data_IF_946237664308
#
_entry.id   IF_946237664308
#
_cell.length_a   1.000
_cell.length_b   1.000
_cell.length_c   1.000
_cell.angle_alpha   90.00
_cell.angle_beta   90.00
_cell.angle_gamma   90.00
#
_symmetry.space_group_name_H-M   'P 1'
#
loop_
_entity.id
_entity.type
_entity.pdbx_description
1 polymer ?
#
# COMPACT_ATOMS: atom_id res chain seq x y z
N UNK A 1 6.28 -13.62 -16.16
CA UNK A 1 5.51 -13.21 -14.94
C UNK A 1 5.53 -11.49 -14.38
N UNK A 2 4.45 -10.65 -14.72
CA UNK A 2 4.11 -9.38 -14.42
C UNK A 2 4.78 -9.07 -13.21
N UNK A 3 5.72 -7.76 -13.14
CA UNK A 3 6.43 -7.24 -11.93
C UNK A 3 4.96 -6.60 -11.08
N UNK A 4 4.92 -6.95 -9.38
CA UNK A 4 3.97 -5.80 -8.99
C UNK A 4 3.95 -4.63 -8.82
N UNK A 5 3.53 -3.98 -9.24
CA UNK A 5 3.64 -2.35 -8.70
C UNK A 5 2.85 -1.60 -7.57
N UNK A 6 3.21 -1.03 -7.02
CA UNK A 6 3.01 -0.27 -5.72
C UNK A 6 3.44 1.01 -5.78
N UNK A 7 2.59 1.83 -5.13
CA UNK A 7 2.79 3.05 -4.97
C UNK A 7 2.70 3.32 -3.37
N UNK A 8 3.76 4.31 -3.02
CA UNK A 8 4.22 4.61 -1.60
C UNK A 8 3.97 5.92 -1.50
N UNK A 9 2.56 6.50 -0.52
CA UNK A 9 2.38 7.40 -0.77
C UNK A 9 2.43 8.04 1.11
N UNK A 10 2.97 9.23 1.26
CA UNK A 10 3.73 9.82 2.20
C UNK A 10 5.44 10.35 1.81
N UNK A 11 5.94 10.98 3.14
CA UNK A 11 7.08 11.37 3.35
C UNK A 11 7.87 11.10 4.58
N UNK A 12 7.51 9.94 5.07
CA UNK A 12 8.64 9.05 6.18
C UNK A 12 10.01 8.69 5.89
N UNK A 13 11.30 8.77 5.96
CA UNK A 13 11.74 7.75 6.16
C UNK A 13 12.01 6.85 6.41
N UNK A 14 10.96 5.97 6.94
CA UNK A 14 10.44 4.90 7.19
C UNK A 14 9.69 4.33 5.86
N UNK A 15 8.98 5.00 5.68
CA UNK A 15 8.08 4.68 4.31
C UNK A 15 9.39 4.24 3.19
N UNK A 16 10.29 5.04 3.38
CA UNK A 16 11.72 5.38 2.07
C UNK A 16 12.58 4.12 2.72
N UNK A 17 12.94 3.74 3.92
CA UNK A 17 13.38 2.75 3.96
C UNK A 17 12.90 1.13 3.66
N UNK A 18 11.28 1.02 3.65
CA UNK A 18 10.31 0.41 3.33
C UNK A 18 10.61 -0.14 2.07
N UNK A 19 10.76 1.08 1.42
CA UNK A 19 10.39 0.79 -0.69
C UNK A 19 11.83 0.69 -0.69
N UNK A 20 13.18 1.03 -0.51
CA UNK A 20 14.20 0.55 -0.76
C UNK A 20 14.28 -1.01 -0.99
N UNK A 21 13.96 -1.45 0.77
CA UNK A 21 14.07 -2.71 0.63
C UNK A 21 13.23 -4.17 -0.04
N UNK A 22 12.31 -3.11 -0.64
CA UNK A 22 11.18 -3.80 -1.51
C UNK A 22 11.63 -3.98 -2.99
N UNK A 23 12.55 -2.80 -3.22
CA UNK A 23 12.91 -2.87 -4.33
C UNK A 23 14.04 -3.61 -4.90
N UNK A 24 14.83 -4.48 -3.76
CA UNK A 24 15.99 -5.18 -3.60
C UNK A 24 15.50 -6.69 -4.09
N UNK A 25 14.38 -6.81 -3.82
CA UNK A 25 14.08 -8.37 -4.24
C UNK A 25 13.96 -8.36 -5.73
N UNK A 26 13.93 -7.53 -6.63
CA UNK A 26 13.47 -7.39 -8.09
C UNK A 26 12.39 -7.84 -8.75
N UNK A 27 10.90 -8.01 -7.62
CA UNK A 27 9.91 -8.92 -7.96
C UNK A 27 8.44 -7.25 -7.73
N UNK A 28 8.91 -6.14 -6.99
CA UNK A 28 7.99 -5.32 -6.99
C UNK A 28 8.64 -4.26 -7.59
N UNK A 29 8.10 -3.79 -8.20
CA UNK A 29 8.06 -2.00 -8.68
C UNK A 29 7.26 -1.07 -7.95
N UNK A 30 8.01 -0.12 -7.17
CA UNK A 30 8.08 0.78 -6.06
C UNK A 30 8.13 1.88 -6.78
N UNK A 31 7.12 2.46 -6.72
CA UNK A 31 6.83 4.70 -7.15
C UNK A 31 6.34 5.19 -5.80
N UNK A 32 7.03 5.95 -5.85
CA UNK A 32 6.77 7.12 -4.71
C UNK A 32 5.97 8.68 -4.70
N UNK A 33 4.93 8.74 -3.85
CA UNK A 33 4.25 10.45 -3.87
C UNK A 33 4.66 10.59 -2.32
N UNK A 34 4.90 12.21 -2.48
CA UNK A 34 5.39 12.54 -1.37
C UNK A 34 4.13 13.25 -0.41
N UNK A 35 3.01 12.62 -1.50
CA UNK A 35 1.51 13.15 -0.92
C UNK A 35 0.82 11.99 -0.45
N UNK A 36 -0.09 12.88 0.82
CA UNK A 36 -0.67 12.04 1.64
C UNK A 36 -1.85 10.79 0.56
N UNK A 37 -2.20 9.80 1.10
CA UNK A 37 -3.10 8.91 0.15
C UNK A 37 -4.33 10.19 -0.36
N UNK A 38 -5.06 10.81 0.16
CA UNK A 38 -5.73 12.00 -0.38
C UNK A 38 -5.64 12.64 -1.59
N UNK A 39 -4.49 13.49 -1.99
CA UNK A 39 -4.92 14.23 -3.54
C UNK A 39 -4.08 13.16 -4.28
N UNK A 40 -3.99 11.95 -4.04
CA UNK A 40 -3.51 10.78 -5.08
C UNK A 40 -4.49 9.41 -5.31
N UNK A 41 -5.76 10.00 -4.93
CA UNK A 41 -6.79 9.16 -5.65
C UNK A 41 -7.15 9.36 -6.86
N UNK A 42 -7.01 10.21 -7.97
CA UNK A 42 -7.08 10.61 -8.86
C UNK A 42 -5.60 10.34 -9.87
N UNK A 43 -4.90 9.81 -9.52
CA UNK A 43 -3.38 9.16 -9.80
C UNK A 43 -3.73 7.90 -9.39
N UNK A 44 -4.22 7.49 -9.09
CA UNK A 44 -4.35 6.19 -8.64
C UNK A 44 -5.43 5.61 -9.54
N UNK A 45 -6.24 6.09 -10.67
CA UNK A 45 -6.87 5.93 -11.76
C UNK A 45 -6.32 5.67 -12.59
N UNK A 46 -5.51 6.80 -12.64
CA UNK A 46 -4.42 6.88 -13.66
C UNK A 46 -3.42 5.50 -13.93
N UNK A 47 -2.53 5.68 -12.94
CA UNK A 47 -1.68 4.39 -12.41
C UNK A 47 -1.70 2.85 -12.53
N UNK A 48 -3.42 3.09 -12.03
CA UNK A 48 -3.91 1.69 -11.78
C UNK A 48 -2.24 0.71 -11.25
N UNK A 49 -1.62 1.06 -9.84
CA UNK A 49 -1.48 0.11 -9.39
C UNK A 49 -1.70 -1.20 -8.55
N UNK A 50 -0.86 -2.04 -8.30
CA UNK A 50 -1.49 -3.35 -7.87
C UNK A 50 -1.46 -3.22 -6.34
N UNK A 51 -1.13 -2.09 -5.52
CA UNK A 51 -1.16 -1.59 -4.37
C UNK A 51 -0.68 -0.24 -3.95
N UNK A 52 -1.05 -0.16 -2.93
CA UNK A 52 -0.45 1.64 -2.30
C UNK A 52 -0.75 1.10 -0.45
N UNK A 53 0.76 1.63 -0.45
CA UNK A 53 1.23 1.80 0.99
C UNK A 53 0.98 3.21 0.98
N UNK A 54 0.50 3.78 2.51
CA UNK A 54 0.57 4.92 3.11
C UNK A 54 0.83 4.71 4.47
N UNK A 55 0.92 6.44 5.11
CA UNK A 55 1.16 6.04 6.12
C UNK A 55 -0.42 5.93 7.30
N UNK A 56 -0.87 5.20 8.35
CA UNK A 56 -1.72 5.76 8.99
C UNK A 56 -1.61 6.64 9.81
N UNK A 57 -2.74 7.46 9.41
CA UNK A 57 -3.52 8.55 10.23
C UNK A 57 -4.77 8.26 10.05
N UNK A 58 -5.19 9.09 11.64
CA UNK A 58 -6.22 8.83 12.44
C UNK A 58 -7.67 9.05 11.46
N UNK A 59 -7.42 9.63 10.52
CA UNK A 59 -8.45 10.10 9.36
C UNK A 59 -8.26 8.95 8.38
N UNK A 60 -7.33 8.36 7.77
CA UNK A 60 -7.08 7.92 7.08
C UNK A 60 -7.76 6.12 7.36
N UNK A 61 -8.21 5.60 8.10
CA UNK A 61 -9.19 4.69 8.01
C UNK A 61 -10.44 5.21 7.29
N UNK A 62 -11.16 5.58 7.71
CA UNK A 62 -12.24 6.41 7.16
C UNK A 62 -12.23 6.47 5.61
N UNK A 63 -11.31 7.16 5.01
CA UNK A 63 -11.13 7.21 3.98
C UNK A 63 -11.07 5.96 3.01
N UNK A 64 -10.20 5.19 3.00
CA UNK A 64 -9.80 4.10 2.67
C UNK A 64 -11.38 3.06 2.48
N UNK A 65 -11.79 2.93 2.98
CA UNK A 65 -13.10 2.83 3.15
C UNK A 65 -13.85 2.59 1.49
N UNK A 66 -13.90 4.38 1.60
CA UNK A 66 -14.66 4.68 0.32
C UNK A 66 -13.54 4.02 -1.32
N UNK A 67 -12.44 4.27 -0.78
CA UNK A 67 -11.25 3.84 -1.65
C UNK A 67 -11.30 3.12 -2.33
N UNK A 68 -11.30 2.12 -1.45
CA UNK A 68 -11.22 0.40 -1.71
C UNK A 68 -13.17 -0.21 -2.64
N UNK A 69 -14.05 0.91 -2.65
CA UNK A 69 -14.95 0.79 -3.24
C UNK A 69 -15.12 0.89 -4.34
N UNK A 70 -14.36 2.51 -4.60
CA UNK A 70 -14.11 3.14 -5.51
C UNK A 70 -13.09 2.46 -6.86
N UNK A 71 -12.04 1.42 -6.32
CA UNK A 71 -11.28 0.73 -6.72
C UNK A 71 -10.73 -0.50 -6.20
N UNK A 72 -11.57 -1.27 -6.08
CA UNK A 72 -11.73 -2.56 -5.68
C UNK A 72 -10.51 -3.36 -6.04
N UNK A 73 -9.84 -3.17 -7.42
CA UNK A 73 -8.66 -4.00 -7.54
C UNK A 73 -7.20 -3.40 -6.86
N UNK A 74 -7.14 -2.13 -6.62
CA UNK A 74 -6.19 -2.16 -5.64
C UNK A 74 -6.34 -2.00 -4.22
N UNK A 75 -4.89 -2.84 -3.75
CA UNK A 75 -4.65 -3.15 -2.51
C UNK A 75 -4.18 -2.34 -1.77
N UNK A 76 -5.08 -1.46 -0.36
CA UNK A 76 -4.49 -0.85 0.17
C UNK A 76 -4.22 -1.13 1.86
N UNK A 77 -2.73 -0.70 1.94
CA UNK A 77 -2.01 -1.12 3.08
C UNK A 77 -1.52 0.24 3.82
N UNK A 78 -2.11 0.26 5.37
CA UNK A 78 -1.45 1.28 5.80
C UNK A 78 -0.53 1.39 6.85
N UNK A 79 0.56 1.43 7.09
CA UNK A 79 1.91 1.04 8.06
C UNK A 79 1.18 2.31 9.60
N UNK A 80 1.39 1.68 10.41
CA UNK A 80 1.07 2.01 11.69
C UNK A 80 2.72 2.76 12.15
N UNK A 81 2.77 4.00 12.64
CA UNK A 81 3.44 4.93 13.53
C UNK A 81 4.23 4.03 14.37
N UNK A 82 4.02 3.09 14.98
CA UNK A 82 5.14 2.30 15.24
C UNK A 82 5.69 1.64 14.42
N UNK A 83 5.94 1.51 13.46
CA UNK A 83 6.56 0.57 12.50
C UNK A 83 6.55 -0.77 12.88
N UNK A 84 5.79 -1.47 13.70
CA UNK A 84 6.05 -3.05 13.98
C UNK A 84 4.95 -3.49 13.02
N UNK A 85 3.28 -2.63 12.61
CA UNK A 85 2.46 -3.26 12.28
C UNK A 85 1.81 -2.74 10.99
N UNK A 86 1.35 -3.18 10.19
CA UNK A 86 0.59 -2.94 9.62
C UNK A 86 -0.73 -2.87 9.22
N UNK A 87 -1.81 -2.50 8.25
CA UNK A 87 -3.28 -2.56 8.29
C UNK A 87 -3.64 -2.92 6.75
N UNK A 88 -3.58 -4.24 6.62
CA UNK A 88 -4.38 -4.18 5.26
C UNK A 88 -5.53 -4.59 5.15
N UNK A 89 -6.41 -3.35 4.12
CA UNK A 89 -7.67 -3.20 4.06
C UNK A 89 -8.10 -4.32 2.83
N UNK A 90 -9.34 -4.79 2.76
CA UNK A 90 -10.14 -5.63 2.12
C UNK A 90 -11.54 -4.80 2.01
N UNK A 91 -12.38 -4.90 1.38
CA UNK A 91 -13.84 -4.63 1.22
C UNK A 91 -14.33 -4.74 2.09
N UNK A 92 -13.88 -5.95 2.72
CA UNK A 92 -15.11 -6.23 4.10
C UNK A 92 -14.62 -6.40 5.66
N UNK A 93 -13.32 -6.36 5.16
CA UNK A 93 -12.50 -6.57 6.57
C UNK A 93 -10.87 -5.88 6.84
N UNK A 94 -10.88 -5.80 7.86
CA UNK A 94 -9.37 -5.33 7.95
C UNK A 94 -8.01 -5.96 8.66
N UNK A 95 -7.06 -6.54 8.12
CA UNK A 95 -6.04 -7.68 8.75
C UNK A 95 -4.96 -6.59 9.48
N UNK A 96 -4.83 -6.42 10.99
CA UNK A 96 -3.63 -6.41 11.10
C UNK A 96 -2.29 -7.14 11.23
N UNK A 97 -1.24 -6.72 10.45
CA UNK A 97 -0.39 -7.68 10.41
C UNK A 97 1.20 -6.79 10.91
N UNK A 98 2.39 -7.88 11.01
CA UNK A 98 3.31 -7.10 11.20
C UNK A 98 4.13 -6.65 9.61
N UNK A 99 4.71 -5.36 9.72
CA UNK A 99 5.28 -4.77 8.82
C UNK A 99 6.66 -6.27 7.84
N UNK A 100 7.44 -7.30 9.05
CA UNK A 100 8.53 -7.67 8.29
C UNK A 100 7.28 -8.95 7.56
N UNK A 101 5.81 -8.81 7.13
CA UNK A 101 5.32 -9.93 6.35
C UNK A 101 4.94 -8.78 5.09
N UNK A 102 5.23 -7.66 4.80
CA UNK A 102 4.80 -6.38 3.47
C UNK A 102 4.99 -7.41 2.27
N UNK A 103 6.43 -7.50 2.41
CA UNK A 103 6.70 -8.10 0.53
C UNK A 103 5.66 -9.58 0.57
N UNK A 104 5.20 -10.38 1.55
CA UNK A 104 4.54 -11.44 0.91
C UNK A 104 3.23 -10.88 0.83
N UNK A 105 2.85 -10.41 1.44
CA UNK A 105 1.41 -9.40 1.25
C UNK A 105 1.22 -9.12 0.05
N UNK A 106 2.25 -8.36 0.07
CA UNK A 106 2.28 -7.79 -1.74
C UNK A 106 2.37 -8.86 -2.29
N UNK A 107 2.90 -10.02 -2.45
CA UNK A 107 3.42 -10.86 -3.50
C UNK A 107 2.07 -12.16 -3.23
N UNK A 108 1.30 -12.14 -2.50
CA UNK A 108 0.49 -13.02 -2.06
C UNK A 108 -0.59 -13.10 -3.00
N UNK A 109 -1.01 -11.89 -3.63
CA UNK A 109 -2.28 -11.43 -4.30
C UNK A 109 -2.13 -11.90 -6.10
N UNK A 110 -0.77 -11.58 -6.39
CA UNK A 110 -0.56 -12.09 -7.69
C UNK A 110 -1.01 -13.32 -8.06
N UNK A 111 -0.98 -14.39 -7.22
CA UNK A 111 -1.38 -15.48 -7.20
C UNK A 111 -2.93 -16.02 -6.66
N UNK A 112 -3.91 -14.93 -6.64
CA UNK A 112 -5.38 -15.63 -6.37
C UNK A 112 -6.09 -14.57 -7.33
N UNK A 113 -5.83 -16.23 -8.81
CA UNK A 113 -6.97 -15.67 -9.44
C UNK A 113 -7.64 -16.69 -9.81
#
# INVERSE_FOLDING_TARGET
MARTEVLFCGNSLYLDSLAAGLRMSGKIRVFRSESSILPVVEELKMLHPDGVIFEMEQQSQFLVDDFITLLPLIRFIGIHPDGENMTVFSRHDKHLVPVAKLEKVILETAMEE
#
